data_IF_787494515583
#
_entry.id   IF_787494515583
#
_cell.length_a   1.000
_cell.length_b   1.000
_cell.length_c   1.000
_cell.angle_alpha   90.00
_cell.angle_beta   90.00
_cell.angle_gamma   90.00
#
_symmetry.space_group_name_H-M   'P 1'
#
loop_
_entity.id
_entity.type
_entity.pdbx_description
1 polymer ?
#
# COMPACT_ATOMS: atom_id res chain seq x y z
N UNK A 1 15.01 35.88 -5.13
CA UNK A 1 14.59 34.72 -5.05
C UNK A 1 14.10 34.35 -3.08
N UNK A 2 13.38 34.35 -3.36
CA UNK A 2 12.70 33.67 -1.83
C UNK A 2 13.42 32.48 -1.59
N UNK A 3 14.49 32.91 -0.56
CA UNK A 3 15.42 31.21 -0.17
C UNK A 3 14.96 30.12 0.22
N UNK A 4 13.46 29.65 0.07
CA UNK A 4 13.16 28.32 -0.11
C UNK A 4 13.76 27.46 -0.50
N UNK A 5 14.24 26.07 0.22
CA UNK A 5 14.87 25.24 -0.43
C UNK A 5 13.88 24.42 -1.11
N UNK A 6 14.68 23.93 -2.43
CA UNK A 6 13.96 22.99 -3.42
C UNK A 6 12.86 21.55 -2.79
N UNK A 7 13.56 21.39 -1.47
CA UNK A 7 12.77 20.22 -0.78
C UNK A 7 11.48 20.81 -0.32
N UNK A 8 11.30 21.95 -0.29
CA UNK A 8 10.11 22.63 0.73
C UNK A 8 9.21 22.84 -0.41
N UNK A 9 9.24 22.72 -1.35
CA UNK A 9 8.36 23.27 -2.34
C UNK A 9 7.76 22.03 -2.89
N UNK A 10 8.49 20.66 -2.95
CA UNK A 10 8.63 18.90 -3.27
C UNK A 10 7.60 18.66 -2.54
N UNK A 11 8.10 18.63 -0.93
CA UNK A 11 7.30 17.91 0.19
C UNK A 11 5.74 17.80 0.07
N UNK A 12 4.95 18.88 -0.26
CA UNK A 12 3.37 18.40 -0.52
C UNK A 12 3.26 17.60 -1.54
N UNK A 13 3.98 18.01 -2.31
CA UNK A 13 3.46 16.71 -3.49
C UNK A 13 4.23 15.14 -3.22
N UNK A 14 5.18 15.13 -2.69
CA UNK A 14 5.79 13.95 -2.32
C UNK A 14 4.61 13.51 -1.09
N UNK A 15 3.97 14.07 -0.49
CA UNK A 15 3.06 14.07 0.86
C UNK A 15 1.93 12.94 0.19
N UNK A 16 0.72 14.21 -1.24
CA UNK A 16 0.19 13.55 -2.13
C UNK A 16 0.19 12.27 -2.98
N UNK A 17 1.50 11.97 -3.43
CA UNK A 17 1.36 10.46 -3.46
C UNK A 17 1.63 9.82 -2.59
N UNK A 18 2.19 9.76 -1.13
CA UNK A 18 2.38 8.67 -0.05
C UNK A 18 1.26 8.83 0.15
N UNK A 19 0.15 9.52 0.52
CA UNK A 19 -1.53 9.61 0.96
C UNK A 19 -2.26 8.73 -0.28
N UNK A 20 -2.37 8.82 -1.37
CA UNK A 20 -2.37 8.01 -2.17
C UNK A 20 -2.12 6.44 -2.27
N UNK A 21 -0.72 6.35 -2.41
CA UNK A 21 -0.47 4.95 -2.16
C UNK A 21 -0.73 4.18 -0.44
N UNK A 22 -1.42 5.07 0.19
CA UNK A 22 -1.87 4.49 1.88
C UNK A 22 -3.41 4.65 1.67
N UNK A 23 -3.75 5.54 1.25
CA UNK A 23 -5.40 4.68 0.25
C UNK A 23 -5.05 3.77 -0.41
N UNK A 24 -4.59 3.24 -1.44
CA UNK A 24 -4.59 2.40 -2.26
C UNK A 24 -4.28 1.07 -1.31
N UNK A 25 -3.21 1.23 -0.33
CA UNK A 25 -2.50 -0.22 0.32
C UNK A 25 -3.90 -0.54 1.17
N UNK A 26 -4.67 0.40 1.82
CA UNK A 26 -5.91 0.34 2.70
C UNK A 26 -6.84 0.02 1.72
N UNK A 27 -7.08 -0.21 1.15
CA UNK A 27 -8.09 -0.78 -0.19
C UNK A 27 -7.84 -2.42 -0.71
N UNK A 28 -6.64 -2.21 -0.70
CA UNK A 28 -5.86 -3.60 -1.31
C UNK A 28 -5.83 -4.60 0.11
N UNK A 29 -6.02 -3.94 1.59
CA UNK A 29 -6.19 -4.85 2.64
C UNK A 29 -7.07 -5.21 3.24
N UNK A 30 -8.51 -3.89 2.67
CA UNK A 30 -9.22 -4.75 2.87
C UNK A 30 -10.05 -5.41 1.95
N UNK A 31 -9.71 -5.46 0.55
CA UNK A 31 -9.70 -6.52 -0.30
C UNK A 31 -9.08 -7.87 0.44
N UNK A 32 -8.19 -8.19 0.33
CA UNK A 32 -7.58 -9.22 0.95
C UNK A 32 -8.40 -9.86 2.54
N UNK A 33 -8.73 -8.94 3.37
CA UNK A 33 -9.50 -9.79 4.73
C UNK A 33 -10.73 -9.88 3.91
N UNK A 34 -11.71 -9.25 2.79
CA UNK A 34 -12.82 -9.87 2.26
C UNK A 34 -12.73 -11.04 1.29
N UNK A 35 -11.73 -11.51 0.54
CA UNK A 35 -11.54 -12.43 -0.40
C UNK A 35 -11.24 -13.43 0.67
N UNK A 36 -10.29 -13.53 1.73
CA UNK A 36 -10.18 -14.36 2.55
C UNK A 36 -11.21 -15.09 3.28
N UNK A 37 -12.25 -14.18 3.96
CA UNK A 37 -13.32 -14.05 4.40
C UNK A 37 -14.65 -14.95 3.71
N UNK A 38 -14.91 -14.27 2.92
CA UNK A 38 -16.23 -14.71 1.92
C UNK A 38 -16.00 -15.83 0.63
N UNK A 39 -14.81 -16.09 0.41
CA UNK A 39 -13.99 -16.86 -0.75
C UNK A 39 -13.59 -18.49 0.02
N UNK A 40 -12.43 -17.95 0.83
CA UNK A 40 -11.95 -18.69 1.18
C UNK A 40 -12.69 -19.58 2.27
N UNK A 41 -13.12 -18.70 3.39
CA UNK A 41 -13.59 -19.45 4.23
C UNK A 41 -14.74 -19.87 4.38
N UNK A 42 -15.79 -19.10 3.85
CA UNK A 42 -17.25 -19.34 3.63
C UNK A 42 -17.37 -20.57 2.46
N UNK A 43 -16.44 -20.76 1.60
CA UNK A 43 -16.63 -21.59 0.32
C UNK A 43 -15.53 -22.86 -0.04
N UNK A 44 -14.25 -22.47 -0.05
CA UNK A 44 -13.14 -23.35 -0.06
C UNK A 44 -12.85 -24.26 1.11
N UNK A 45 -12.98 -23.67 1.93
CA UNK A 45 -12.88 -24.53 3.83
C UNK A 45 -13.68 -25.60 3.95
N UNK A 46 -15.28 -25.01 3.52
CA UNK A 46 -16.18 -25.69 3.81
C UNK A 46 -16.15 -27.21 2.66
N UNK A 47 -15.24 -26.91 1.38
CA UNK A 47 -15.69 -27.95 0.40
C UNK A 47 -14.23 -28.46 0.59
N UNK A 48 -13.19 -28.26 0.88
CA UNK A 48 -11.96 -28.88 1.06
C UNK A 48 -11.43 -28.76 2.28
N UNK A 49 -11.77 -29.92 2.93
CA UNK A 49 -11.27 -30.27 4.45
C UNK A 49 -10.08 -30.91 4.64
N UNK A 50 -9.72 -31.25 3.67
CA UNK A 50 -7.97 -32.52 3.56
C UNK A 50 -7.15 -31.53 3.44
N UNK A 51 -7.21 -29.91 3.11
CA UNK A 51 -5.80 -28.88 2.64
C UNK A 51 -5.93 -28.02 3.72
N UNK A 52 -4.69 -27.56 4.22
CA UNK A 52 -5.01 -26.45 5.19
C UNK A 52 -4.61 -25.26 4.74
N UNK A 53 -5.72 -24.39 5.10
CA UNK A 53 -5.44 -22.99 4.10
C UNK A 53 -4.69 -22.26 4.84
N UNK A 54 -4.21 -21.18 4.55
CA UNK A 54 -3.91 -19.57 5.08
C UNK A 54 -4.35 -19.44 6.16
N UNK A 55 -3.58 -19.17 7.05
CA UNK A 55 -3.97 -18.75 8.49
C UNK A 55 -4.72 -17.47 8.40
N UNK A 56 -5.17 -16.97 9.90
CA UNK A 56 -5.54 -15.47 9.88
C UNK A 56 -4.18 -15.10 10.15
N UNK A 57 -3.42 -15.43 10.99
CA UNK A 57 -2.03 -15.08 11.14
C UNK A 57 -1.53 -14.34 10.52
N UNK A 58 -1.37 -15.01 9.47
CA UNK A 58 -0.70 -15.07 7.62
C UNK A 58 -0.96 -13.51 7.06
N UNK A 59 -2.52 -13.33 7.35
CA UNK A 59 -2.95 -12.23 6.37
C UNK A 59 -2.81 -11.06 7.45
N UNK A 60 -2.94 -11.31 8.81
CA UNK A 60 -2.73 -9.87 9.39
C UNK A 60 -1.37 -9.56 9.54
N UNK A 61 -0.24 -10.77 9.12
CA UNK A 61 1.11 -10.27 9.11
C UNK A 61 1.48 -9.06 8.18
N UNK A 62 0.83 -9.98 6.31
CA UNK A 62 0.65 -9.24 5.38
C UNK A 62 0.59 -7.87 5.38
N UNK A 63 -0.68 -7.32 6.51
CA UNK A 63 -1.22 -6.46 6.06
C UNK A 63 -0.51 -5.09 6.12
N UNK A 64 0.31 -4.76 7.46
CA UNK A 64 1.54 -3.90 7.63
C UNK A 64 2.66 -3.80 6.77
N UNK A 65 2.77 -4.92 5.86
CA UNK A 65 3.92 -4.35 4.89
C UNK A 65 3.22 -3.74 3.76
N UNK A 66 2.06 -4.50 3.45
CA UNK A 66 0.94 -3.72 2.27
C UNK A 66 0.68 -2.38 2.35
N UNK A 67 0.73 -2.07 3.62
CA UNK A 67 0.58 -0.21 3.72
C UNK A 67 2.00 0.15 3.67
N UNK A 68 3.19 -0.01 4.53
CA UNK A 68 4.28 0.33 4.34
C UNK A 68 4.64 0.14 3.27
N UNK A 69 4.84 -1.02 1.98
CA UNK A 69 5.06 -0.99 0.54
C UNK A 69 4.28 0.28 -0.33
N UNK A 70 3.21 0.42 -0.11
CA UNK A 70 1.87 1.41 -0.48
C UNK A 70 2.30 2.43 -0.37
N UNK A 71 2.11 3.41 0.60
CA UNK A 71 3.02 4.32 1.13
C UNK A 71 4.49 4.79 0.55
N UNK A 72 5.36 3.28 0.95
CA UNK A 72 6.51 3.90 0.44
C UNK A 72 6.75 3.70 -0.56
N UNK A 73 6.42 3.42 -1.88
CA UNK A 73 6.68 2.78 -3.07
C UNK A 73 6.01 4.20 -3.97
N UNK A 74 4.91 4.55 -3.07
CA UNK A 74 4.36 5.65 -3.86
C UNK A 74 5.04 7.22 -3.52
N UNK A 75 5.36 7.42 -2.33
CA UNK A 75 6.23 8.28 -1.85
C UNK A 75 8.05 8.14 -3.06
N UNK A 76 8.10 7.37 -2.87
CA UNK A 76 9.29 6.86 -3.60
C UNK A 76 9.69 7.42 -5.66
N UNK A 77 8.10 6.62 -5.72
CA UNK A 77 7.86 7.59 -7.43
C UNK A 77 7.19 8.72 -7.26
N UNK A 78 6.96 9.33 -6.66
CA UNK A 78 6.39 11.02 -6.45
C UNK A 78 8.12 11.37 -6.26
N UNK A 79 9.05 11.14 -5.77
CA UNK A 79 10.21 11.88 -5.39
C UNK A 79 11.05 11.71 -6.51
N UNK A 80 11.18 10.35 -7.48
CA UNK A 80 11.91 9.92 -8.36
C UNK A 80 11.34 11.02 -10.14
N UNK A 81 9.73 11.15 -9.45
CA UNK A 81 9.38 11.84 -10.97
C UNK A 81 9.73 12.86 -10.30
N UNK A 82 9.74 13.89 -8.98
CA UNK A 82 9.54 15.40 -9.03
C UNK A 82 11.00 15.64 -9.41
N UNK A 83 11.97 14.94 -9.21
CA UNK A 83 13.71 15.01 -9.34
C UNK A 83 14.37 14.54 -10.70
N UNK A 84 13.28 14.37 -11.78
CA UNK A 84 13.45 13.81 -13.07
C UNK A 84 12.88 15.40 -13.85
N UNK A 85 11.42 15.58 -13.68
CA UNK A 85 10.94 16.92 -14.25
C UNK A 85 10.92 17.81 -13.50
N UNK A 86 11.78 18.58 -12.56
CA UNK A 86 11.92 19.69 -11.37
C UNK A 86 13.49 19.55 -11.35
N UNK A 87 14.40 19.72 -13.21
CA UNK A 87 15.42 19.93 -13.24
C UNK A 87 15.61 21.47 -12.58
N UNK A 88 16.17 21.65 -12.09
CA UNK A 88 16.95 23.18 -11.06
C UNK A 88 17.40 22.34 -9.79
#
# INVERSE_FOLDING_TARGET
LVGASNFYIQLPFLLEGALAGLAGALIASTGLVGVKYFFVDQRLAESFKFTTFIGWDSVFAVIPILILLGAGLSALVSFLTLRKYLRV
#
